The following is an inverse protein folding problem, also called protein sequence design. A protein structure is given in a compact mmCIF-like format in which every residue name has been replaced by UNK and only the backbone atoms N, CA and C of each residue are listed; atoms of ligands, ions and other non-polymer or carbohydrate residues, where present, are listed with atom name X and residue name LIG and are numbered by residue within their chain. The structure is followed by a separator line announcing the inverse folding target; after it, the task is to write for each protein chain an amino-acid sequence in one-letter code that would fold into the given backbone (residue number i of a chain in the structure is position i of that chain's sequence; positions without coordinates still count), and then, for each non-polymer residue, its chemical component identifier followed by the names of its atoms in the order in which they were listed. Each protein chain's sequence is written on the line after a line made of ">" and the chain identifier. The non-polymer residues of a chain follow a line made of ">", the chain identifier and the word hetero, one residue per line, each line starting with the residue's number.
data_IF_155008459529
#
_entry.id   IF_155008459529
#
_cell.length_a   1.000
_cell.length_b   1.000
_cell.length_c   1.000
_cell.angle_alpha   90.00
_cell.angle_beta   90.00
_cell.angle_gamma   90.00
#
_symmetry.space_group_name_H-M   'P 1'
#
loop_
_entity.id
_entity.type
_entity.pdbx_description
1 polymer ?
#
# COMPACT_ATOMS: atom_id res chain seq x y z
N UNK A 1 17.68 -3.66 -4.65
CA UNK A 1 16.97 -3.02 -4.82
C UNK A 1 16.95 -2.21 -3.13
N UNK A 2 16.17 -1.03 -3.32
CA UNK A 2 16.72 0.04 -2.11
C UNK A 2 14.79 0.36 -1.55
N UNK A 3 15.75 0.63 -0.17
CA UNK A 3 13.70 1.08 0.47
C UNK A 3 13.73 1.52 0.13
N UNK A 4 12.15 1.90 -0.60
CA UNK A 4 11.17 2.85 -1.41
C UNK A 4 11.24 3.94 0.12
N UNK A 5 11.47 4.10 1.71
CA UNK A 5 11.07 4.84 2.57
C UNK A 5 12.65 5.74 2.63
N UNK A 6 13.51 5.20 3.09
CA UNK A 6 14.64 5.69 3.34
C UNK A 6 15.96 5.37 2.50
N UNK A 7 15.82 4.53 1.47
CA UNK A 7 16.99 4.36 0.35
C UNK A 7 17.96 3.12 0.84
N UNK A 8 17.91 2.57 2.38
CA UNK A 8 18.99 1.68 2.87
C UNK A 8 18.27 0.25 1.64
N UNK A 9 18.90 -0.84 2.07
CA UNK A 9 19.29 -2.18 1.30
C UNK A 9 17.60 -2.47 1.54
N UNK A 10 16.82 -2.78 0.67
CA UNK A 10 15.64 -3.57 0.57
C UNK A 10 15.84 -4.62 0.83
N UNK A 11 15.27 -5.60 1.46
CA UNK A 11 15.00 -7.09 1.70
C UNK A 11 13.60 -7.82 1.27
N UNK A 12 12.84 -7.05 1.67
CA UNK A 12 11.21 -7.20 1.67
C UNK A 12 10.36 -6.99 0.90
N UNK A 13 9.76 -7.77 0.20
CA UNK A 13 8.60 -6.80 -0.70
C UNK A 13 7.71 -6.76 -0.83
N UNK A 14 6.33 -5.95 -1.32
CA UNK A 14 5.11 -5.85 -1.41
C UNK A 14 4.99 -5.29 -2.85
N UNK A 15 3.69 -6.37 -3.10
CA UNK A 15 2.87 -5.84 -4.35
C UNK A 15 1.85 -4.77 -3.92
N UNK A 16 1.90 -3.43 -4.18
CA UNK A 16 1.16 -2.55 -4.04
C UNK A 16 0.80 -1.63 -5.10
N UNK A 17 -0.45 -0.81 -5.65
CA UNK A 17 -0.68 -0.60 -6.67
C UNK A 17 0.16 1.08 -6.37
N UNK A 18 0.87 1.66 -7.41
CA UNK A 18 1.38 2.74 -7.26
C UNK A 18 0.71 3.40 -8.67
N UNK A 19 -0.02 4.75 -8.36
CA UNK A 19 -0.60 5.60 -8.84
C UNK A 19 -0.49 7.07 -8.74
N UNK A 20 -0.59 8.26 -9.57
CA UNK A 20 -0.63 9.56 -8.93
C UNK A 20 -2.14 9.96 -8.37
N UNK A 21 -1.92 10.74 -7.20
CA UNK A 21 -3.22 11.45 -6.56
C UNK A 21 -3.67 12.71 -7.37
N UNK A 22 -3.09 12.93 -8.52
CA UNK A 22 -3.64 14.36 -8.65
C UNK A 22 -3.30 15.42 -8.00
N UNK A 23 -2.60 14.84 -6.71
CA UNK A 23 -2.60 16.54 -6.11
C UNK A 23 -1.28 17.03 -5.28
N UNK A 24 -0.16 15.87 -5.94
CA UNK A 24 1.38 15.70 -5.32
C UNK A 24 2.00 15.22 -6.39
N UNK A 25 3.21 15.86 -6.28
CA UNK A 25 4.23 15.35 -6.74
C UNK A 25 4.88 13.82 -6.27
N UNK A 26 4.44 13.56 -5.68
CA UNK A 26 4.94 11.89 -4.83
C UNK A 26 3.40 11.22 -5.15
N UNK A 27 3.99 9.84 -5.88
CA UNK A 27 3.19 8.64 -6.01
C UNK A 27 2.35 8.49 -4.87
N UNK A 28 0.98 7.90 -4.85
CA UNK A 28 0.29 7.13 -4.13
C UNK A 28 0.43 5.75 -4.26
N UNK A 29 0.83 5.25 -2.98
CA UNK A 29 0.88 3.94 -2.82
C UNK A 29 -0.17 3.60 -1.97
N UNK A 30 -0.42 2.01 -2.30
CA UNK A 30 -1.59 1.45 -1.76
C UNK A 30 -2.04 0.15 -1.91
N UNK A 31 -2.31 -0.70 -0.78
CA UNK A 31 -2.51 -2.36 -1.15
C UNK A 31 -3.89 -2.83 -1.78
N UNK A 32 -3.89 -3.21 -3.19
CA UNK A 32 -4.93 -3.27 -4.09
C UNK A 32 -5.60 -4.65 -3.10
N UNK A 33 -7.11 -4.92 -3.05
CA UNK A 33 -7.50 -5.81 -2.85
C UNK A 33 -7.60 -6.66 -3.97
N UNK A 34 -8.11 -7.94 -3.91
CA UNK A 34 -8.51 -9.11 -5.24
C UNK A 34 -8.73 -8.57 -6.63
N UNK A 35 -9.68 -8.30 -6.38
CA UNK A 35 -10.53 -7.68 -7.63
C UNK A 35 -10.05 -6.46 -8.18
N UNK A 36 -8.76 -5.43 -7.08
CA UNK A 36 -8.17 -4.31 -8.50
C UNK A 36 -7.14 -4.86 -8.68
N UNK A 37 -6.40 -5.88 -8.04
CA UNK A 37 -5.35 -6.74 -8.35
C UNK A 37 -5.56 -7.57 -10.09
N UNK A 38 -6.73 -8.08 -10.12
CA UNK A 38 -7.00 -8.99 -10.81
C UNK A 38 -7.43 -7.29 -12.15
N UNK A 39 -8.06 -6.84 -12.08
CA UNK A 39 -8.24 -5.49 -12.81
C UNK A 39 -6.73 -4.97 -13.65
N UNK A 40 -6.16 -4.48 -12.38
CA UNK A 40 -4.73 -3.98 -12.74
C UNK A 40 -3.51 -4.89 -13.70
N UNK A 41 -3.79 -6.31 -13.58
CA UNK A 41 -3.22 -7.07 -13.96
C UNK A 41 -3.55 -7.68 -15.67
N UNK A 42 -4.94 -7.18 -15.61
CA UNK A 42 -5.27 -7.74 -17.20
C UNK A 42 -5.75 -5.85 -18.01
N UNK A 43 -5.89 -5.11 -17.60
CA UNK A 43 -5.65 -3.79 -18.04
C UNK A 43 -5.30 -2.48 -17.07
N UNK A 44 -3.79 -2.79 -17.32
CA UNK A 44 -2.77 -1.61 -16.30
C UNK A 44 -2.78 -0.11 -16.71
N UNK A 45 -3.29 0.11 -17.93
CA UNK A 45 -3.50 1.54 -18.45
C UNK A 45 -4.73 2.41 -18.27
N UNK A 46 -5.88 1.10 -17.81
CA UNK A 46 -7.12 2.31 -18.07
C UNK A 46 -7.33 2.83 -16.67
N UNK A 47 -6.74 2.04 -15.59
CA UNK A 47 -6.74 3.15 -14.30
C UNK A 47 -5.74 4.21 -13.77
N UNK A 48 -4.65 4.34 -14.75
CA UNK A 48 -3.72 4.92 -14.26
C UNK A 48 -2.73 4.70 -13.34
N UNK A 49 -3.07 3.44 -12.26
CA UNK A 49 -2.30 2.36 -11.97
C UNK A 49 -1.37 1.51 -11.97
N UNK A 50 -0.49 0.94 -11.38
CA UNK A 50 0.36 -0.42 -11.85
C UNK A 50 0.27 -0.94 -10.28
N UNK A 51 0.73 -2.25 -10.42
CA UNK A 51 1.17 -2.72 -9.55
C UNK A 51 2.47 -3.01 -10.03
N UNK A 52 3.10 -2.81 -8.69
CA UNK A 52 4.66 -2.55 -8.42
C UNK A 52 5.17 -3.68 -7.30
N UNK A 53 6.37 -3.97 -7.53
CA UNK A 53 6.68 -4.74 -6.52
C UNK A 53 7.70 -4.19 -5.74
N UNK A 54 7.25 -3.05 -4.34
CA UNK A 54 7.79 -2.36 -3.73
C UNK A 54 8.56 -2.62 -2.48
N UNK A 55 9.99 -2.30 -2.03
CA UNK A 55 10.89 -2.76 -1.75
C UNK A 55 10.89 -2.48 -0.27
N UNK A 56 11.64 -2.69 0.92
CA UNK A 56 11.58 -2.22 2.30
C UNK A 56 12.80 -2.75 2.83
N UNK A 57 13.24 -1.93 3.40
CA UNK A 57 14.16 -2.51 4.89
C UNK A 57 13.60 -2.87 6.06
N UNK A 58 13.93 -3.91 6.99
CA UNK A 58 13.11 -4.53 7.72
C UNK A 58 12.61 -3.54 8.82
N UNK A 59 13.35 -2.35 9.11
CA UNK A 59 12.79 -1.82 9.92
C UNK A 59 11.48 -0.93 9.36
N UNK A 60 11.48 -0.01 7.79
CA UNK A 60 10.52 0.36 7.45
C UNK A 60 9.28 -0.69 7.40
N UNK A 61 9.27 -1.87 7.00
CA UNK A 61 8.47 -2.84 6.47
C UNK A 61 7.46 -2.93 8.01
N UNK A 62 8.61 -3.44 9.26
CA UNK A 62 7.95 -3.63 10.57
C UNK A 62 7.00 -2.05 10.64
N UNK A 63 7.14 -0.87 10.59
CA UNK A 63 6.24 0.53 10.64
C UNK A 63 4.92 0.20 9.29
N UNK A 64 5.10 -0.31 8.48
CA UNK A 64 4.00 -0.50 7.41
C UNK A 64 3.40 -1.31 8.40
N UNK A 65 3.72 -2.56 8.69
CA UNK A 65 2.56 -3.74 9.09
C UNK A 65 2.20 -3.25 10.46
N UNK A 66 2.75 -2.30 11.46
CA UNK A 66 2.36 -1.77 12.63
C UNK A 66 0.90 -0.86 12.38
N UNK A 67 1.53 0.30 11.39
CA UNK A 67 0.04 1.09 11.43
C UNK A 67 -0.99 0.36 10.55
N UNK A 68 -0.74 -0.68 9.60
CA UNK A 68 -1.89 -1.65 9.13
C UNK A 68 -2.52 -2.27 10.37
N UNK A 69 -1.93 -2.84 11.23
CA UNK A 69 -2.51 -3.60 12.35
C UNK A 69 -3.78 -2.47 12.89
N UNK A 70 -2.72 -1.22 13.32
CA UNK A 70 -3.00 -0.27 13.70
C UNK A 70 -4.61 0.04 13.24
N UNK A 71 -4.53 0.94 11.95
CA UNK A 71 -5.44 1.21 11.16
C UNK A 71 -6.87 -0.07 11.27
N UNK A 72 -6.43 -1.20 11.27
CA UNK A 72 -7.79 -2.24 11.41
C UNK A 72 -8.23 -2.40 12.60
N UNK A 73 -7.67 -2.22 13.78
CA UNK A 73 -8.47 -2.30 14.89
C UNK A 73 -9.09 -0.95 15.63
N UNK A 74 -8.03 0.27 14.74
CA UNK A 74 -9.66 1.41 15.12
C UNK A 74 -10.42 1.45 14.44
N UNK A 75 -10.94 0.95 13.06
CA UNK A 75 -11.67 1.04 12.39
C UNK A 75 -12.91 -0.54 13.45
N UNK A 76 -12.06 -1.44 12.91
CA UNK A 76 -13.10 -2.39 14.43
C UNK A 76 -13.99 -2.00 15.16
N UNK A 77 -13.02 -1.16 16.04
CA UNK A 77 -13.58 0.09 17.43
C UNK A 77 -14.86 0.91 16.74
N UNK A 78 -14.13 1.28 15.93
CA UNK A 78 -15.09 2.59 15.39
C UNK A 78 -16.56 2.16 14.58
N UNK A 79 -16.57 1.02 14.04
CA UNK A 79 -18.14 -0.01 13.16
C UNK A 79 -18.63 -0.24 14.71
N UNK A 80 -17.89 -0.97 15.72
CA UNK A 80 -18.56 -1.78 16.38
C UNK A 80 -19.22 -0.20 17.58
N UNK A 81 -18.56 0.96 17.58
CA UNK A 81 -19.77 1.94 18.03
C UNK A 81 -20.83 2.66 17.27
N UNK A 82 -20.59 2.36 16.16
CA UNK A 82 -21.87 2.73 15.31
C UNK A 82 -23.20 1.91 15.46
N UNK A 83 -22.78 0.69 15.56
CA UNK A 83 -23.87 -0.57 15.72
C UNK A 83 -24.52 -0.51 17.11
N UNK A 84 -24.73 0.69 17.94
CA UNK A 84 -25.56 0.85 18.83
C UNK A 84 -26.79 2.40 18.65
#
# INVERSE_FOLDING_TARGET
>A
MKCICCNNQGKYSVLLAVGSDGKSESPRYYIPNQTVRASLLQMPDMMGEVVHEVYFCHDCMRKVEDNLRATIAYLQTENASKGE
#
